data_IF_794562794386
#
_entry.id   IF_794562794386
#
_cell.length_a   1.000
_cell.length_b   1.000
_cell.length_c   1.000
_cell.angle_alpha   90.00
_cell.angle_beta   90.00
_cell.angle_gamma   90.00
#
_symmetry.space_group_name_H-M   'P 1'
#
loop_
_entity.id
_entity.type
_entity.pdbx_description
1 polymer ?
#
# COMPACT_ATOMS: atom_id res chain seq x y z
N UNK A 1 -29.40 22.60 14.56
CA UNK A 1 -29.57 20.65 13.38
C UNK A 1 -28.26 20.97 12.63
N UNK A 2 -28.00 21.94 11.70
CA UNK A 2 -27.09 21.42 10.95
C UNK A 2 -25.51 21.65 11.69
N UNK A 3 -25.38 22.69 12.60
CA UNK A 3 -23.94 22.75 13.32
C UNK A 3 -23.69 21.59 14.24
N UNK A 4 -24.73 21.08 15.01
CA UNK A 4 -24.83 19.95 15.95
C UNK A 4 -24.69 18.43 15.52
N UNK A 5 -24.94 18.75 13.85
CA UNK A 5 -25.04 17.35 12.97
C UNK A 5 -22.97 17.55 12.42
N UNK A 6 -22.75 18.71 12.27
CA UNK A 6 -21.31 18.90 12.01
C UNK A 6 -20.11 18.76 12.97
N UNK A 7 -20.97 19.24 14.21
CA UNK A 7 -19.87 18.86 15.29
C UNK A 7 -19.63 17.17 15.77
N UNK A 8 -21.00 16.98 15.51
CA UNK A 8 -21.29 15.26 15.68
C UNK A 8 -19.90 14.43 14.47
N UNK A 9 -19.96 14.99 13.58
CA UNK A 9 -19.39 14.49 12.61
C UNK A 9 -18.01 14.56 12.51
N UNK A 10 -17.29 16.05 13.28
CA UNK A 10 -15.56 16.23 13.33
C UNK A 10 -15.21 15.83 15.40
N UNK A 11 -16.24 15.07 15.37
CA UNK A 11 -15.68 15.24 17.11
C UNK A 11 -16.56 14.14 17.93
N UNK A 12 -17.52 13.25 17.03
CA UNK A 12 -18.36 12.00 17.62
C UNK A 12 -17.09 10.97 17.41
N UNK A 13 -17.83 9.56 18.12
CA UNK A 13 -16.97 8.79 17.94
C UNK A 13 -16.67 7.99 16.35
N UNK A 14 -15.89 7.50 16.38
CA UNK A 14 -15.08 6.84 14.95
C UNK A 14 -16.19 6.14 14.36
N UNK A 15 -16.11 6.53 12.45
CA UNK A 15 -17.37 6.06 11.41
C UNK A 15 -16.89 4.92 11.24
N UNK A 16 -17.97 3.91 11.18
CA UNK A 16 -17.57 2.56 11.53
C UNK A 16 -18.36 2.34 10.41
N UNK A 17 -17.72 1.85 9.04
CA UNK A 17 -18.18 2.06 7.75
C UNK A 17 -19.22 0.77 7.87
N UNK A 18 -20.62 0.44 7.44
CA UNK A 18 -21.24 -1.07 7.37
C UNK A 18 -20.92 -1.46 6.37
N UNK A 19 -20.19 -3.00 6.87
CA UNK A 19 -20.10 -3.67 5.73
C UNK A 19 -21.11 -4.08 4.81
N UNK A 20 -20.99 -3.93 3.78
CA UNK A 20 -21.68 -4.60 2.08
C UNK A 20 -20.44 -5.33 1.57
N UNK A 21 -20.79 -6.82 1.40
CA UNK A 21 -19.52 -7.93 0.55
C UNK A 21 -19.38 -7.40 -0.50
N UNK A 22 -18.61 -7.13 -1.50
CA UNK A 22 -18.25 -6.67 -3.01
C UNK A 22 -19.24 -7.51 -3.84
N UNK A 23 -20.12 -7.04 -4.52
CA UNK A 23 -21.20 -7.70 -5.62
C UNK A 23 -19.95 -8.45 -6.55
N UNK A 24 -19.27 -7.71 -6.91
CA UNK A 24 -18.29 -8.58 -8.25
C UNK A 24 -16.82 -7.98 -8.03
N UNK A 25 -16.23 -8.91 -7.34
CA UNK A 25 -14.67 -8.70 -7.59
C UNK A 25 -13.94 -9.01 -8.61
N UNK A 26 -13.63 -7.93 -9.52
CA UNK A 26 -12.91 -8.81 -10.95
C UNK A 26 -11.67 -10.10 -10.75
N UNK A 27 -10.78 -9.65 -9.56
CA UNK A 27 -9.93 -11.27 -9.02
C UNK A 27 -10.81 -11.92 -7.78
N UNK A 28 -11.36 -12.80 -8.60
CA UNK A 28 -12.26 -13.37 -7.00
C UNK A 28 -11.23 -14.49 -6.44
N UNK A 29 -10.48 -14.13 -5.14
CA UNK A 29 -9.62 -14.32 -4.39
C UNK A 29 -10.69 -14.73 -2.99
N UNK A 30 -10.22 -16.03 -2.31
CA UNK A 30 -10.80 -16.25 -1.20
C UNK A 30 -9.99 -15.49 -0.27
N UNK A 31 -10.43 -14.98 0.99
CA UNK A 31 -9.37 -14.37 1.98
C UNK A 31 -9.31 -15.26 2.93
N UNK A 32 -8.11 -15.52 3.82
CA UNK A 32 -8.14 -16.10 5.23
C UNK A 32 -7.85 -15.32 5.87
N UNK A 33 -8.38 -14.70 7.44
CA UNK A 33 -8.08 -14.69 8.33
C UNK A 33 -6.56 -15.05 9.35
N UNK A 34 -5.77 -14.26 9.10
CA UNK A 34 -4.58 -14.74 10.25
C UNK A 34 -4.43 -13.95 11.49
N UNK A 35 -3.88 -14.47 12.56
CA UNK A 35 -4.03 -13.83 13.81
C UNK A 35 -2.56 -13.42 14.16
N UNK A 36 -1.84 -12.16 14.32
CA UNK A 36 -0.66 -11.49 14.77
C UNK A 36 -1.06 -11.14 16.29
N UNK A 37 -0.76 -11.68 17.58
CA UNK A 37 -1.23 -11.57 18.52
C UNK A 37 -2.93 -11.69 18.68
N UNK A 38 -3.21 -10.68 19.14
CA UNK A 38 -4.91 -10.27 19.19
C UNK A 38 -5.05 -9.16 17.85
N UNK A 39 -4.71 -9.31 16.67
CA UNK A 39 -4.98 -8.12 15.93
C UNK A 39 -5.24 -9.52 14.35
N UNK A 40 -6.44 -9.13 13.93
CA UNK A 40 -6.74 -10.16 12.65
C UNK A 40 -6.41 -9.50 11.28
N UNK A 41 -5.86 -10.38 10.17
CA UNK A 41 -5.13 -9.76 9.05
C UNK A 41 -6.17 -10.53 8.35
N UNK A 42 -6.35 -9.62 7.25
CA UNK A 42 -7.09 -10.74 5.93
C UNK A 42 -6.08 -10.46 5.21
N UNK A 43 -5.24 -12.22 4.52
CA UNK A 43 -4.16 -12.63 3.29
C UNK A 43 -5.22 -13.39 2.22
N UNK A 44 -4.99 -12.77 1.28
CA UNK A 44 -5.73 -13.87 0.08
C UNK A 44 -4.02 -14.34 -0.65
N UNK A 45 -3.95 -15.44 -1.01
CA UNK A 45 -2.72 -16.34 -1.90
C UNK A 45 -3.53 -16.96 -2.99
N UNK A 46 -2.93 -16.53 -4.03
CA UNK A 46 -3.04 -17.14 -5.30
C UNK A 46 -1.62 -17.98 -5.83
N UNK A 47 -2.13 -18.75 -7.20
CA UNK A 47 -0.93 -19.07 -7.64
C UNK A 47 -0.26 -20.33 -7.12
N UNK A 48 0.78 -21.41 -8.23
CA UNK A 48 1.24 -22.47 -7.15
C UNK A 48 1.96 -22.20 -5.65
N UNK A 49 1.61 -23.22 -5.39
CA UNK A 49 1.98 -23.11 -3.39
C UNK A 49 3.49 -23.27 -3.42
N UNK A 50 3.88 -24.28 -4.17
CA UNK A 50 5.67 -24.40 -3.80
C UNK A 50 6.05 -23.53 -4.69
N UNK A 51 5.46 -22.71 -5.34
CA UNK A 51 6.30 -21.35 -5.96
C UNK A 51 6.99 -20.51 -5.01
N UNK A 52 8.00 -19.99 -5.15
CA UNK A 52 8.58 -18.17 -4.20
C UNK A 52 7.60 -17.56 -3.96
N UNK A 53 7.38 -17.15 -2.60
CA UNK A 53 5.93 -16.21 -2.57
C UNK A 53 6.48 -14.64 -2.46
N UNK A 54 5.56 -13.99 -3.23
CA UNK A 54 5.68 -12.65 -3.44
C UNK A 54 4.58 -11.99 -3.19
N UNK A 55 5.13 -11.43 -2.15
CA UNK A 55 4.53 -10.54 -1.05
C UNK A 55 3.82 -8.94 -1.58
N UNK A 56 2.54 -8.75 -2.31
CA UNK A 56 2.46 -7.54 -2.55
C UNK A 56 1.76 -6.74 -1.20
N UNK A 57 2.37 -5.46 -0.70
CA UNK A 57 1.97 -4.61 0.20
C UNK A 57 1.64 -2.81 -0.38
N UNK A 58 0.22 -3.05 -0.32
CA UNK A 58 -0.68 -1.79 -0.82
C UNK A 58 -0.21 -0.46 -0.39
N UNK A 59 -0.44 0.70 -1.08
CA UNK A 59 -0.33 2.02 -0.12
C UNK A 59 -1.46 2.32 0.39
N UNK A 60 -1.43 3.76 0.70
CA UNK A 60 -2.50 4.76 1.20
C UNK A 60 -3.78 4.74 1.41
N UNK A 61 -4.54 4.33 2.13
CA UNK A 61 -6.09 4.62 1.85
C UNK A 61 -7.00 3.38 0.91
N UNK A 62 -5.88 2.12 0.59
CA UNK A 62 -5.86 1.22 -0.37
C UNK A 62 -6.84 -0.21 0.40
N UNK A 63 -6.74 -1.08 -0.76
CA UNK A 63 -6.68 -2.39 -0.51
C UNK A 63 -5.93 -3.22 -1.10
N UNK A 64 -5.57 -4.43 -0.51
CA UNK A 64 -4.07 -5.15 -1.23
C UNK A 64 -5.26 -5.44 -2.31
N UNK A 65 -6.07 -6.28 -2.64
CA UNK A 65 -6.95 -6.37 -3.95
C UNK A 65 -7.49 -5.13 -4.58
N UNK A 66 -7.72 -3.86 -4.06
CA UNK A 66 -7.98 -2.47 -4.72
C UNK A 66 -6.71 -2.11 -5.59
N UNK A 67 -5.20 -2.31 -5.01
CA UNK A 67 -4.17 -1.62 -5.56
C UNK A 67 -3.98 -2.89 -6.42
N UNK A 68 -3.71 -4.10 -6.56
CA UNK A 68 -2.49 -5.18 -6.90
C UNK A 68 -3.71 -6.26 -8.33
N UNK A 69 -5.53 -6.02 -7.98
CA UNK A 69 -6.41 -6.40 -9.19
C UNK A 69 -5.37 -6.89 -10.62
N UNK A 70 -4.86 -5.90 -10.84
CA UNK A 70 -4.29 -5.50 -12.35
C UNK A 70 -2.76 -6.51 -12.12
N UNK A 71 -1.91 -6.36 -11.50
CA UNK A 71 -0.65 -6.85 -11.71
C UNK A 71 -0.48 -8.37 -10.62
N UNK A 72 -1.32 -8.71 -9.69
CA UNK A 72 -1.43 -9.89 -9.23
C UNK A 72 -1.75 -10.62 -10.15
N UNK A 73 -2.71 -11.28 -10.96
CA UNK A 73 -2.90 -11.91 -12.02
C UNK A 73 -1.59 -12.14 -12.63
N UNK A 74 -1.37 -11.32 -13.31
CA UNK A 74 -0.07 -11.51 -14.23
C UNK A 74 0.81 -11.82 -13.47
N UNK A 75 1.42 -12.26 -12.20
CA UNK A 75 2.40 -12.75 -11.42
C UNK A 75 2.09 -14.43 -10.63
N UNK A 76 0.54 -14.83 -10.98
CA UNK A 76 0.33 -15.50 -10.27
C UNK A 76 0.54 -16.86 -11.25
N UNK A 77 0.62 -16.37 -12.26
CA UNK A 77 0.76 -17.68 -13.33
C UNK A 77 2.36 -18.98 -12.92
N UNK A 78 3.22 -17.88 -12.29
CA UNK A 78 4.45 -18.49 -12.12
C UNK A 78 4.56 -18.27 -10.73
N UNK A 79 4.25 -17.35 -9.61
CA UNK A 79 4.94 -16.95 -8.43
C UNK A 79 3.31 -16.93 -7.45
N UNK A 80 3.89 -17.54 -5.98
CA UNK A 80 2.81 -17.56 -5.24
C UNK A 80 2.67 -16.19 -4.98
N UNK A 81 1.77 -15.64 -5.11
CA UNK A 81 1.06 -14.25 -4.79
C UNK A 81 0.43 -14.29 -3.30
N UNK A 82 0.93 -13.14 -2.66
CA UNK A 82 0.41 -13.48 -1.50
C UNK A 82 -0.12 -11.58 -1.54
N UNK A 83 -1.48 -10.96 -0.80
CA UNK A 83 -1.79 -9.61 -0.38
C UNK A 83 -2.00 -10.08 0.72
N UNK A 84 -1.76 -8.64 1.58
CA UNK A 84 -2.30 -8.44 2.98
C UNK A 84 -2.67 -7.43 3.50
N UNK A 85 -4.10 -7.24 3.79
CA UNK A 85 -4.37 -5.56 4.24
C UNK A 85 -3.56 -5.28 5.32
N UNK A 86 -3.33 -3.73 5.42
CA UNK A 86 -2.59 -3.69 6.24
C UNK A 86 -3.78 -3.31 8.27
N UNK A 87 -3.28 -2.86 8.58
CA UNK A 87 -3.84 -2.37 9.84
C UNK A 87 -4.78 -1.45 9.23
N UNK A 88 -5.66 -1.02 9.91
CA UNK A 88 -6.64 0.36 9.14
C UNK A 88 -6.77 0.16 7.91
N UNK A 89 -6.96 -0.82 6.98
CA UNK A 89 -6.74 -1.07 5.88
C UNK A 89 -7.91 -2.19 5.40
N UNK A 90 -8.14 -2.16 4.29
CA UNK A 90 -9.27 -3.48 3.68
C UNK A 90 -10.14 -3.97 4.92
N UNK A 91 -9.78 -5.11 5.29
CA UNK A 91 -10.74 -5.92 5.86
C UNK A 91 -10.09 -6.64 7.40
N UNK A 92 -8.71 -6.02 7.49
CA UNK A 92 -7.92 -6.28 8.70
C UNK A 92 -8.13 -5.51 9.74
N UNK A 93 -7.40 -5.44 10.94
CA UNK A 93 -8.00 -4.86 12.01
C UNK A 93 -7.82 -3.31 12.04
N UNK A 94 -8.77 -3.02 13.23
CA UNK A 94 -8.62 -1.51 13.17
C UNK A 94 -8.18 -1.28 14.48
N UNK A 95 -7.33 -0.01 14.67
CA UNK A 95 -7.15 0.58 15.67
C UNK A 95 -7.28 2.01 15.61
N UNK A 96 -7.34 2.77 16.69
CA UNK A 96 -7.78 4.20 17.53
C UNK A 96 -6.21 4.76 17.76
N UNK A 97 -5.09 3.36 18.20
CA UNK A 97 -4.45 3.82 18.99
C UNK A 97 -3.28 4.58 17.87
N UNK A 98 -1.96 5.50 18.13
CA UNK A 98 -1.02 5.92 17.22
C UNK A 98 -0.34 5.13 16.86
N UNK A 99 -0.01 4.72 15.55
CA UNK A 99 1.42 4.05 14.89
C UNK A 99 2.18 4.39 14.22
N UNK A 100 3.23 3.65 14.18
CA UNK A 100 4.00 4.11 12.85
C UNK A 100 4.41 3.08 11.76
N UNK A 101 4.99 3.20 11.09
CA UNK A 101 5.19 2.65 9.50
C UNK A 101 6.04 1.25 9.97
N UNK A 102 6.83 1.65 11.48
CA UNK A 102 7.32 0.04 12.04
C UNK A 102 6.63 -0.95 12.37
N UNK A 103 5.11 -0.33 12.86
CA UNK A 103 4.05 -1.45 13.28
C UNK A 103 3.68 -2.16 12.63
N UNK A 104 3.48 -1.66 11.25
CA UNK A 104 3.16 -2.16 10.08
C UNK A 104 3.64 -3.27 9.33
N UNK A 105 5.24 -2.82 9.57
CA UNK A 105 6.07 -4.02 9.27
C UNK A 105 6.14 -5.04 10.17
N UNK A 106 6.04 -4.85 11.43
CA UNK A 106 5.98 -5.91 13.03
C UNK A 106 4.53 -6.53 12.66
N UNK A 107 3.89 -5.96 12.02
CA UNK A 107 2.34 -6.58 11.77
C UNK A 107 2.41 -7.76 10.17
N UNK A 108 3.05 -7.42 9.53
CA UNK A 108 3.69 -7.96 8.67
C UNK A 108 4.44 -9.16 8.33
N UNK A 109 5.90 -8.81 9.44
CA UNK A 109 6.51 -9.93 10.23
C UNK A 109 5.87 -11.02 10.23
N UNK A 110 4.99 -10.76 11.56
CA UNK A 110 3.84 -11.70 12.27
C UNK A 110 3.17 -12.55 11.13
N UNK A 111 2.66 -12.02 10.50
CA UNK A 111 1.58 -12.49 9.31
C UNK A 111 2.67 -13.55 8.31
N UNK A 112 3.79 -13.03 8.03
CA UNK A 112 4.59 -13.90 7.12
C UNK A 112 5.24 -15.35 7.97
N UNK A 113 5.42 -14.91 9.16
CA UNK A 113 5.73 -16.16 10.03
C UNK A 113 4.42 -16.99 9.78
N UNK A 114 3.37 -16.36 10.41
CA UNK A 114 2.17 -17.15 10.86
C UNK A 114 2.38 -18.31 9.62
N UNK A 115 2.17 -18.02 8.24
CA UNK A 115 2.07 -18.87 6.90
C UNK A 115 3.00 -19.32 6.69
N UNK A 116 4.38 -19.24 7.43
CA UNK A 116 5.82 -19.75 6.72
C UNK A 116 5.90 -19.47 5.48
N UNK A 117 5.92 -18.16 4.83
CA UNK A 117 5.83 -17.93 4.01
C UNK A 117 7.95 -16.75 3.76
N UNK A 118 8.55 -16.97 5.07
CA UNK A 118 9.84 -16.29 4.96
C UNK A 118 10.85 -17.33 4.24
N UNK A 119 11.79 -16.85 3.71
CA UNK A 119 12.11 -15.41 3.37
C UNK A 119 11.45 -14.99 1.74
N UNK A 120 10.69 -14.08 1.54
CA UNK A 120 9.72 -13.77 0.48
C UNK A 120 10.06 -12.15 -0.30
N UNK A 121 10.12 -12.38 -1.36
CA UNK A 121 10.05 -11.11 -2.72
C UNK A 121 9.29 -10.53 -1.73
N UNK A 122 8.94 -9.33 -1.63
CA UNK A 122 8.43 -7.97 -0.88
C UNK A 122 8.47 -6.98 -1.95
N UNK A 123 6.70 -6.26 -2.11
CA UNK A 123 6.93 -5.75 -3.15
C UNK A 123 5.72 -4.52 -3.18
N UNK A 124 6.56 -3.48 -2.57
CA UNK A 124 6.27 -2.34 -2.14
C UNK A 124 5.86 -0.77 -2.85
N UNK A 125 4.60 -0.59 -2.85
CA UNK A 125 4.18 0.32 -3.46
C UNK A 125 3.53 1.95 -2.46
N UNK A 126 4.25 2.78 -3.05
CA UNK A 126 4.18 3.82 -1.72
C UNK A 126 4.06 4.11 -0.63
N UNK A 127 3.16 3.67 0.52
CA UNK A 127 3.21 3.64 2.05
C UNK A 127 3.70 1.94 1.99
N UNK A 128 3.26 1.14 0.77
CA UNK A 128 3.51 -0.28 1.31
C UNK A 128 4.97 -0.03 0.83
N UNK A 129 5.58 0.68 0.30
CA UNK A 129 7.14 0.88 -0.34
C UNK A 129 8.07 1.37 0.95
N UNK A 130 6.99 1.73 1.74
CA UNK A 130 7.84 2.40 3.39
C UNK A 130 7.66 1.30 4.52
N UNK A 131 6.79 0.56 4.67
CA UNK A 131 6.34 -0.76 5.16
C UNK A 131 7.82 -1.91 4.83
N UNK A 132 7.47 -2.16 3.43
CA UNK A 132 8.74 -2.74 3.01
C UNK A 132 9.87 -2.62 3.03
N UNK A 133 10.52 -1.17 3.33
CA UNK A 133 11.90 -1.06 4.17
C UNK A 133 11.98 -1.21 5.33
N UNK A 134 11.32 -1.12 6.39
CA UNK A 134 10.98 -1.04 7.57
C UNK A 134 10.67 -2.74 7.61
N UNK A 135 10.10 -3.64 6.97
CA UNK A 135 9.97 -5.21 7.14
C UNK A 135 11.82 -5.53 6.65
N UNK A 136 12.23 -5.30 5.69
CA UNK A 136 13.53 -5.48 5.36
C UNK A 136 14.86 -4.79 6.78
N UNK A 137 14.24 -3.76 7.11
CA UNK A 137 15.21 -3.26 8.12
C UNK A 137 14.89 -3.83 9.55
N UNK A 138 14.07 -4.32 9.80
CA UNK A 138 13.78 -4.78 11.65
C UNK A 138 13.47 -6.11 11.35
N UNK A 139 13.48 -6.59 9.98
CA UNK A 139 12.53 -7.94 10.00
C UNK A 139 13.76 -9.04 8.83
N UNK A 140 15.23 -8.82 8.84
CA UNK A 140 16.12 -9.20 7.50
C UNK A 140 15.79 -10.87 6.97
N UNK A 141 15.44 -11.36 8.04
CA UNK A 141 15.16 -12.86 7.92
C UNK A 141 13.23 -13.07 7.19
N UNK A 142 12.57 -12.26 7.16
CA UNK A 142 11.69 -12.27 5.83
C UNK A 142 11.41 -11.88 5.05
N UNK A 143 12.52 -11.09 4.62
CA UNK A 143 12.87 -10.41 2.99
C UNK A 143 14.14 -11.08 1.92
N UNK A 144 13.81 -11.56 0.91
CA UNK A 144 14.90 -12.19 0.18
C UNK A 144 14.92 -11.05 -0.61
N UNK A 145 14.11 -10.33 -1.37
CA UNK A 145 14.36 -9.36 -2.58
C UNK A 145 13.61 -8.12 -2.17
N UNK A 146 13.88 -7.39 -2.55
CA UNK A 146 12.55 -5.94 -2.23
C UNK A 146 12.31 -5.27 -3.58
N UNK A 147 11.32 -4.80 -3.99
CA UNK A 147 10.82 -3.90 -5.09
C UNK A 147 9.93 -3.15 -4.43
N UNK A 148 10.30 -1.79 -4.86
CA UNK A 148 9.77 -0.34 -4.27
C UNK A 148 9.57 0.05 -5.52
N UNK A 149 8.35 0.17 -5.56
CA UNK A 149 7.08 1.17 -6.48
C UNK A 149 6.67 2.36 -6.40
N UNK A 150 7.30 3.95 -6.59
CA UNK A 150 6.50 4.85 -6.24
C UNK A 150 6.60 5.46 -5.03
N UNK A 151 7.85 4.88 -4.46
CA UNK A 151 8.04 5.62 -3.01
C UNK A 151 9.32 5.88 -2.78
N UNK A 152 9.99 6.07 -1.63
CA UNK A 152 10.54 7.19 -0.99
C UNK A 152 11.63 6.99 0.43
N UNK A 153 12.36 7.63 0.57
CA UNK A 153 12.97 7.16 2.18
C UNK A 153 12.54 8.48 2.93
N UNK A 154 12.05 9.39 2.77
CA UNK A 154 11.65 10.62 3.43
C UNK A 154 11.50 11.78 3.39
N UNK A 155 10.16 12.39 3.57
CA UNK A 155 9.86 14.13 2.79
C UNK A 155 10.85 14.58 3.30
N UNK A 156 10.81 15.59 2.70
CA UNK A 156 11.69 17.19 3.03
C UNK A 156 10.79 17.89 4.00
N UNK A 157 11.57 18.43 5.30
CA UNK A 157 11.07 18.76 6.25
C UNK A 157 9.92 20.11 6.24
N UNK A 158 10.72 20.74 5.15
CA UNK A 158 9.39 21.89 4.75
C UNK A 158 8.17 21.14 4.04
N UNK A 159 7.87 20.22 3.34
CA UNK A 159 7.13 19.09 2.18
C UNK A 159 6.08 18.65 3.47
N UNK A 160 6.69 17.90 4.27
CA UNK A 160 6.12 17.07 5.45
C UNK A 160 5.57 18.47 6.12
N UNK A 161 6.04 19.12 6.84
CA UNK A 161 5.07 20.37 7.96
C UNK A 161 3.63 20.90 6.66
N UNK A 162 3.70 21.17 5.63
CA UNK A 162 2.82 21.68 4.56
C UNK A 162 1.63 20.16 4.20
N UNK A 163 2.20 19.34 4.16
CA UNK A 163 1.86 17.97 4.17
C UNK A 163 0.36 17.55 5.11
N UNK A 164 1.07 17.68 6.49
CA UNK A 164 0.38 17.84 7.54
C UNK A 164 -0.74 18.63 7.99
N UNK A 165 -0.51 20.10 7.71
CA UNK A 165 -1.36 20.80 7.41
C UNK A 165 -2.59 19.93 6.45
N UNK A 166 -2.24 20.08 5.23
CA UNK A 166 -3.32 19.20 4.46
C UNK A 166 -4.17 18.35 5.22
N UNK A 167 -3.44 17.02 6.06
CA UNK A 167 -3.87 15.99 5.63
C UNK A 167 -4.96 16.29 7.11
N UNK A 168 -4.70 17.24 7.72
CA UNK A 168 -5.91 17.71 9.04
C UNK A 168 -6.80 17.99 8.32
N UNK A 169 -6.66 19.21 7.12
CA UNK A 169 -7.87 19.77 6.57
C UNK A 169 -8.60 18.77 5.63
N UNK A 170 -8.11 17.53 4.69
CA UNK A 170 -8.67 16.71 4.58
C UNK A 170 -9.53 15.75 5.26
N UNK A 171 -8.87 15.28 6.56
CA UNK A 171 -9.71 14.63 7.45
C UNK A 171 -11.04 15.56 8.03
N UNK A 172 -11.04 16.98 8.35
CA UNK A 172 -11.95 17.76 8.62
C UNK A 172 -12.94 17.33 7.27
N UNK A 173 -12.62 17.67 6.00
CA UNK A 173 -13.42 17.81 5.12
C UNK A 173 -14.22 16.35 4.59
N UNK A 174 -13.33 15.29 4.91
CA UNK A 174 -13.65 14.01 4.89
C UNK A 174 -15.27 13.72 5.97
N UNK A 175 -14.92 13.90 7.26
CA UNK A 175 -15.32 13.75 8.36
C UNK A 175 -16.60 14.84 7.89
N UNK A 176 -16.96 15.81 7.43
CA UNK A 176 -18.16 16.42 7.09
C UNK A 176 -18.91 15.75 5.98
N UNK A 177 -17.79 15.34 4.47
CA UNK A 177 -18.89 15.26 3.48
C UNK A 177 -18.73 14.09 3.10
N UNK A 178 -18.26 12.95 3.82
CA UNK A 178 -17.46 11.36 3.64
C UNK A 178 -17.29 11.40 2.07
N UNK A 179 -16.33 11.70 1.65
CA UNK A 179 -15.88 12.04 0.46
C UNK A 179 -14.19 13.01 0.53
N UNK A 180 -13.21 11.85 0.60
CA UNK A 180 -11.94 11.90 0.89
C UNK A 180 -10.74 11.38 -0.63
N UNK A 181 -9.73 11.31 0.31
CA UNK A 181 -8.89 10.81 -0.62
C UNK A 181 -9.10 9.75 -1.61
N UNK A 182 -9.65 8.74 -0.85
CA UNK A 182 -10.01 7.18 -2.28
C UNK A 182 -10.88 7.33 -3.10
N UNK A 183 -11.92 8.21 -2.81
CA UNK A 183 -12.96 8.31 -3.41
C UNK A 183 -12.81 9.53 -4.50
N UNK A 184 -11.84 9.92 -4.58
CA UNK A 184 -10.91 11.07 -5.74
C UNK A 184 -10.28 10.84 -6.36
N UNK A 185 -9.73 9.53 -5.28
CA UNK A 185 -8.72 8.81 -6.45
C UNK A 185 -9.30 7.70 -7.28
N UNK A 186 -10.48 6.72 -6.57
CA UNK A 186 -11.03 6.46 -7.79
C UNK A 186 -11.94 7.10 -9.35
N UNK A 187 -12.04 8.07 -8.49
CA UNK A 187 -13.13 8.84 -9.86
C UNK A 187 -11.59 9.30 -11.00
N UNK A 188 -10.84 9.83 -10.50
CA UNK A 188 -9.26 10.23 -11.24
C UNK A 188 -9.41 8.68 -12.13
N UNK A 189 -9.24 7.56 -10.87
CA UNK A 189 -8.77 6.47 -12.38
C UNK A 189 -9.35 5.68 -13.36
N UNK A 190 -11.55 6.39 -13.20
CA UNK A 190 -12.48 5.86 -13.89
C UNK A 190 -12.01 6.92 -14.90
N UNK A 191 -11.72 8.53 -14.90
CA UNK A 191 -11.51 9.30 -15.77
C UNK A 191 -10.63 9.20 -16.47
N UNK A 192 -9.31 8.80 -16.35
CA UNK A 192 -8.38 8.54 -16.62
C UNK A 192 -8.46 6.89 -17.51
N UNK A 193 -9.50 6.42 -17.56
CA UNK A 193 -9.90 5.04 -18.28
C UNK A 193 -8.50 4.27 -17.22
N UNK A 194 -7.98 4.31 -16.27
CA UNK A 194 -7.41 3.52 -15.66
C UNK A 194 -8.06 2.53 -15.19
N UNK A 195 -9.26 2.29 -14.80
CA UNK A 195 -10.16 1.71 -14.28
C UNK A 195 -11.14 0.97 -15.29
N UNK A 196 -11.46 -0.13 -15.60
CA UNK A 196 -12.40 -0.61 -16.84
C UNK A 196 -13.86 -0.15 -16.39
N UNK A 197 -14.62 -0.03 -16.48
CA UNK A 197 -16.17 0.28 -16.89
C UNK A 197 -17.05 -0.77 -15.77
N UNK A 198 -16.56 -1.96 -16.01
CA UNK A 198 -17.26 -3.20 -15.48
C UNK A 198 -16.69 -3.24 -14.50
N UNK A 199 -15.10 -2.84 -13.47
CA UNK A 199 -15.02 -3.13 -12.55
C UNK A 199 -15.20 -1.64 -11.55
N UNK A 200 -15.44 -0.64 -12.47
CA UNK A 200 -16.20 0.56 -11.25
C UNK A 200 -16.86 0.38 -10.07
N UNK A 201 -17.72 -0.34 -10.45
CA UNK A 201 -18.48 -0.12 -8.80
C UNK A 201 -18.29 -1.14 -7.61
N UNK A 202 -17.33 -2.27 -8.45
CA UNK A 202 -16.71 -2.90 -7.38
C UNK A 202 -15.67 -2.11 -6.51
N UNK A 203 -14.50 -1.43 -7.40
CA UNK A 203 -13.67 -0.74 -6.66
C UNK A 203 -14.25 0.63 -6.30
N UNK A 204 -15.34 1.29 -6.26
CA UNK A 204 -16.42 2.32 -5.41
C UNK A 204 -16.38 1.59 -4.30
N UNK A 205 -17.11 0.54 -4.06
CA UNK A 205 -17.49 -0.46 -3.01
C UNK A 205 -15.88 -0.54 -2.06
N UNK A 206 -14.93 -0.92 -2.46
CA UNK A 206 -14.55 -0.86 -1.73
C UNK A 206 -13.31 -0.07 -1.75
N UNK A 207 -13.25 1.43 -2.21
CA UNK A 207 -12.90 2.32 -1.41
C UNK A 207 -13.69 3.04 -0.24
N UNK A 208 -15.03 2.77 -0.39
CA UNK A 208 -15.82 2.84 0.89
C UNK A 208 -15.90 2.15 1.95
N UNK A 209 -14.82 1.11 2.09
CA UNK A 209 -14.95 0.53 3.28
C UNK A 209 -13.92 0.89 4.32
N UNK A 210 -13.21 1.89 4.16
CA UNK A 210 -12.27 2.61 4.81
C UNK A 210 -12.82 3.32 5.85
N UNK A 211 -11.92 3.35 6.92
CA UNK A 211 -12.05 4.14 8.09
C UNK A 211 -11.81 5.43 8.05
N UNK A 212 -12.25 6.84 8.14
CA UNK A 212 -11.13 8.05 7.93
C UNK A 212 -10.50 8.42 8.93
N UNK A 213 -10.66 7.90 10.20
CA UNK A 213 -9.69 8.25 10.98
C UNK A 213 -8.80 7.71 11.28
N UNK A 214 -9.38 6.28 10.75
CA UNK A 214 -7.51 4.84 10.36
C UNK A 214 -6.71 5.72 9.36
N UNK A 215 -7.79 6.43 8.25
CA UNK A 215 -7.11 6.73 7.30
C UNK A 215 -5.60 7.93 7.67
N UNK A 216 -6.47 8.79 8.69
CA UNK A 216 -5.66 9.75 9.02
C UNK A 216 -4.43 9.44 9.92
N UNK A 217 -4.43 8.36 10.87
CA UNK A 217 -3.51 7.47 11.31
C UNK A 217 -2.83 7.27 10.77
N UNK A 218 -2.78 6.44 9.81
CA UNK A 218 -1.77 5.71 8.72
C UNK A 218 -1.42 6.83 7.85
N UNK A 219 -2.05 8.35 7.67
CA UNK A 219 -1.28 9.51 6.85
C UNK A 219 -0.28 9.95 8.02
N UNK A 220 -0.42 9.82 9.49
CA UNK A 220 0.55 10.47 10.06
C UNK A 220 1.80 10.00 10.48
N UNK A 221 1.25 8.71 10.15
CA UNK A 221 2.27 7.86 10.31
C UNK A 221 3.35 7.68 9.05
N UNK A 222 3.21 7.60 8.14
CA UNK A 222 3.91 8.07 6.93
C UNK A 222 4.74 9.39 6.77
N UNK A 223 3.73 9.88 7.34
CA UNK A 223 4.63 12.15 7.37
C UNK A 223 5.42 11.79 8.06
N UNK A 224 5.52 10.82 9.19
CA UNK A 224 6.98 10.39 9.93
C UNK A 224 7.88 9.50 9.71
N UNK A 225 7.94 8.85 9.22
CA UNK A 225 8.56 7.59 8.01
C UNK A 225 9.78 8.62 7.65
N UNK A 226 10.76 7.72 7.76
CA UNK A 226 12.38 8.51 7.56
C UNK A 226 13.41 7.14 7.67
N UNK A 227 13.71 6.61 6.63
CA UNK A 227 14.61 5.32 6.21
C UNK A 227 16.14 5.93 6.17
N UNK A 228 15.95 7.28 5.75
CA UNK A 228 17.68 7.50 5.38
C UNK A 228 18.91 7.17 6.60
N UNK A 229 18.56 7.35 7.95
CA UNK A 229 19.43 7.17 8.32
C UNK A 229 19.57 5.28 8.13
N UNK A 230 19.55 4.92 7.85
CA UNK A 230 19.54 2.52 7.73
C UNK A 230 19.34 2.42 6.58
N UNK A 231 18.56 2.88 5.70
CA UNK A 231 18.11 2.11 4.27
C UNK A 231 19.47 2.07 3.64
N UNK A 232 20.82 2.84 3.76
CA UNK A 232 21.91 2.23 2.96
C UNK A 232 22.86 0.86 3.73
N UNK A 233 22.00 0.54 4.50
CA UNK A 233 23.07 -0.55 5.06
C UNK A 233 21.49 -1.93 4.76
N UNK A 234 20.82 -2.14 4.19
CA UNK A 234 19.96 -2.75 3.58
C UNK A 234 20.52 -4.03 2.72
N UNK A 235 20.67 -5.17 3.12
CA UNK A 235 21.59 -6.09 2.37
C UNK A 235 20.99 -6.90 1.39
N UNK A 236 19.85 -6.65 1.36
CA UNK A 236 18.90 -7.39 0.04
C UNK A 236 18.67 -6.38 -0.90
N UNK A 237 18.84 -7.73 -2.66
CA UNK A 237 18.63 -6.82 -3.71
C UNK A 237 17.18 -5.74 -3.43
N UNK A 238 17.52 -4.96 -4.51
CA UNK A 238 16.55 -4.27 -4.62
C UNK A 238 16.01 -3.90 -6.43
N UNK A 239 15.05 -3.64 -6.35
CA UNK A 239 14.42 -3.15 -7.72
C UNK A 239 13.80 -1.97 -7.27
N UNK A 240 13.85 -0.56 -7.53
CA UNK A 240 13.11 0.39 -7.68
C UNK A 240 12.46 0.64 -8.68
N UNK A 241 11.50 0.74 -8.60
CA UNK A 241 10.21 1.14 -10.14
C UNK A 241 9.90 2.55 -9.86
N UNK A 242 10.50 3.53 -11.00
CA UNK A 242 10.12 5.30 -10.56
C UNK A 242 9.13 4.98 -12.19
N UNK A 243 7.32 5.90 -11.51
CA UNK A 243 6.87 6.42 -12.20
C UNK A 243 7.29 7.98 -12.75
N UNK A 244 8.01 7.83 -13.79
CA UNK A 244 8.58 9.23 -13.85
C UNK A 244 7.83 10.29 -13.97
N UNK A 245 6.70 10.41 -13.89
CA UNK A 245 5.60 11.86 -13.73
C UNK A 245 4.57 11.50 -12.79
N UNK A 246 5.15 11.05 -11.60
CA UNK A 246 4.73 11.15 -10.15
C UNK A 246 4.93 12.02 -9.52
N UNK A 247 3.72 12.93 -8.99
CA UNK A 247 3.37 13.81 -8.94
C UNK A 247 3.31 13.52 -7.30
N UNK A 248 2.72 12.84 -6.68
CA UNK A 248 2.52 12.40 -4.99
C UNK A 248 3.67 12.28 -4.74
N UNK A 249 4.69 11.20 -4.76
CA UNK A 249 5.92 10.80 -4.90
C UNK A 249 7.30 11.27 -5.90
N UNK A 250 7.56 12.47 -6.28
CA UNK A 250 7.92 13.29 -7.21
C UNK A 250 9.56 12.12 -7.68
N UNK A 251 9.49 11.90 -8.82
CA UNK A 251 10.83 11.27 -9.32
C UNK A 251 12.42 11.55 -8.76
N UNK A 252 12.60 12.25 -8.40
CA UNK A 252 13.95 12.97 -7.30
C UNK A 252 13.76 12.18 -6.09
N UNK A 253 13.24 11.95 -5.00
CA UNK A 253 13.09 11.39 -4.03
C UNK A 253 13.22 10.20 -4.23
N UNK A 254 12.34 9.42 -5.14
CA UNK A 254 12.99 7.66 -5.53
C UNK A 254 13.62 7.65 -5.88
N UNK A 255 14.95 8.36 -6.80
CA UNK A 255 15.60 7.98 -7.42
C UNK A 255 17.22 8.22 -6.05
N UNK A 256 16.69 9.40 -5.02
CA UNK A 256 17.24 9.87 -3.76
C UNK A 256 17.23 8.50 -2.81
N UNK A 257 16.37 7.84 -3.07
CA UNK A 257 15.89 6.58 -2.13
C UNK A 257 17.05 5.44 -2.92
N UNK A 258 16.95 5.51 -4.51
CA UNK A 258 17.74 4.28 -5.16
C UNK A 258 19.17 4.15 -5.15
N UNK A 259 19.08 5.46 -4.93
CA UNK A 259 20.96 5.92 -4.78
C UNK A 259 21.74 5.88 -3.72
N UNK A 260 20.74 5.20 -2.01
CA UNK A 260 21.02 5.15 -1.12
C UNK A 260 20.69 3.23 -0.80
N UNK A 261 20.51 2.78 -1.75
CA UNK A 261 20.90 1.07 -1.67
C UNK A 261 21.73 0.46 -2.22
N UNK A 262 22.59 -0.59 -1.55
CA UNK A 262 23.69 -0.63 -2.37
C UNK A 262 23.64 -1.69 -2.74
N UNK A 263 22.59 -2.46 -3.61
CA UNK A 263 22.55 -3.50 -3.96
C UNK A 263 20.80 -3.34 -5.10
N UNK A 264 21.21 -2.20 -6.08
CA UNK A 264 19.69 -1.70 -6.73
C UNK A 264 19.84 -2.29 -8.26
N UNK A 265 18.21 -2.62 -8.62
CA UNK A 265 18.30 -1.94 -10.27
C UNK A 265 17.20 -1.03 -10.45
N UNK A 266 17.18 -0.64 -11.11
CA UNK A 266 16.17 0.87 -11.67
C UNK A 266 15.15 0.30 -12.97
N UNK A 267 14.12 0.28 -12.91
CA UNK A 267 13.04 0.94 -14.41
C UNK A 267 12.31 1.91 -13.68
N UNK A 268 12.06 2.45 -15.27
CA UNK A 268 11.46 3.92 -15.16
C UNK A 268 10.44 3.62 -16.17
N UNK A 269 9.05 3.80 -16.07
CA UNK A 269 8.19 4.18 -16.41
C UNK A 269 7.99 5.62 -16.94
N UNK A 270 8.27 5.61 -17.97
CA UNK A 270 7.91 7.23 -18.66
C UNK A 270 7.02 7.95 -18.98
N UNK A 271 5.87 7.01 -18.94
CA UNK A 271 4.50 8.00 -18.56
C UNK A 271 3.88 7.57 -17.64
N UNK A 272 3.90 7.39 -16.85
CA UNK A 272 3.69 6.84 -15.74
C UNK A 272 3.08 7.42 -14.54
N UNK A 273 2.69 8.01 -13.56
CA UNK A 273 1.79 8.68 -12.72
C UNK A 273 2.20 7.91 -11.15
N UNK A 274 1.84 8.42 -10.16
CA UNK A 274 1.69 7.61 -9.35
C UNK A 274 0.56 6.36 -9.31
N UNK A 275 -0.54 6.46 -9.96
CA UNK A 275 -1.08 5.05 -10.15
C UNK A 275 -0.69 4.11 -11.29
N UNK A 276 0.66 4.08 -11.11
CA UNK A 276 1.29 2.84 -12.24
C UNK A 276 1.09 1.53 -12.00
N UNK A 277 0.63 0.99 -10.92
CA UNK A 277 0.23 -0.47 -10.77
C UNK A 277 -1.02 -1.10 -11.51
N UNK A 278 -2.19 0.52 -11.66
CA UNK A 278 -3.03 0.54 -12.50
C UNK A 278 -3.16 0.75 -14.17
N UNK A 279 -1.74 1.50 -14.16
CA UNK A 279 -1.81 1.96 -15.63
C UNK A 279 -0.74 1.14 -16.39
N UNK A 280 -0.17 0.64 -15.55
CA UNK A 280 0.95 -0.25 -16.34
C UNK A 280 1.29 -1.52 -15.70
N UNK A 281 0.62 -2.31 -15.55
CA UNK A 281 0.47 -3.52 -14.96
C UNK A 281 1.25 -4.26 -15.60
N UNK A 282 1.26 -4.63 -16.83
CA UNK A 282 2.00 -5.73 -17.47
C UNK A 282 3.90 -4.97 -17.45
N UNK A 283 3.73 -4.26 -17.51
CA UNK A 283 5.31 -3.37 -17.07
C UNK A 283 5.98 -4.09 -15.99
N UNK A 284 5.27 -3.61 -14.91
CA UNK A 284 5.42 -4.00 -13.66
C UNK A 284 5.78 -5.33 -13.23
N UNK A 285 4.24 -5.99 -13.63
CA UNK A 285 4.56 -7.42 -13.74
C UNK A 285 6.04 -8.14 -14.37
N UNK A 286 5.86 -8.18 -15.27
CA UNK A 286 7.13 -8.27 -15.97
C UNK A 286 8.69 -7.80 -15.27
N UNK A 287 8.77 -6.37 -15.39
CA UNK A 287 9.66 -5.59 -14.09
C UNK A 287 10.10 -7.17 -13.27
N UNK A 288 9.31 -7.19 -12.09
CA UNK A 288 8.88 -7.81 -10.85
C UNK A 288 9.91 -9.47 -11.18
N UNK A 289 8.82 -10.39 -11.92
CA UNK A 289 9.25 -11.38 -12.67
C UNK A 289 10.55 -11.67 -13.14
N UNK A 290 11.23 -10.61 -14.23
CA UNK A 290 12.65 -10.63 -14.16
C UNK A 290 13.79 -10.59 -13.43
N UNK A 291 13.21 -9.68 -12.57
CA UNK A 291 13.87 -9.21 -11.17
C UNK A 291 14.46 -10.55 -9.92
N UNK A 292 13.13 -11.48 -9.79
CA UNK A 292 13.00 -12.75 -8.92
C UNK A 292 13.95 -13.82 -9.74
N UNK A 293 13.59 -13.50 -11.18
CA UNK A 293 14.51 -14.79 -12.34
C UNK A 293 16.59 -14.37 -12.07
N UNK A 294 16.57 -13.57 -11.69
CA UNK A 294 17.87 -12.75 -11.59
C UNK A 294 18.67 -13.18 -10.64
N UNK A 295 17.88 -13.06 -9.47
CA UNK A 295 18.27 -12.70 -8.03
C UNK A 295 18.12 -13.84 -7.65
#
# INVERSE_FOLDING_TARGET
>A
VAVAAAAWRLFGPPYTPRFRPPQSHPWRLRGTTVFVGDREFLVRQTGPVDAEPIVLVHGLGGSSVGEWYRVGPLLADDHRVVLVDHRNHGLSARTTEPFEIADLADDLAGVLRALDLEPATVVGYSMGGAVAQELAHRHPWAVRRLVLIGTFATHPPRVRRIRQIITGMIRAWERLTGVGTPESRALYLRWTGAVDARHWRWLWEETHRRDPDAGAASSWALLRFDSTPWVGRLAVPALVVIPARDQLVPPPWQYALASHLPDVELVELPDARHEAPWTHPETIATAIGEFVKRR
#
